data_IF_196318795835
#
_entry.id   IF_196318795835
#
_cell.length_a   1.000
_cell.length_b   1.000
_cell.length_c   1.000
_cell.angle_alpha   90.00
_cell.angle_beta   90.00
_cell.angle_gamma   90.00
#
_symmetry.space_group_name_H-M   'P 1'
#
loop_
_entity.id
_entity.type
_entity.pdbx_description
1 polymer ?
#
# COMPACT_ATOMS: atom_id res chain seq x y z
N UNK A 1 4.48 78.93 17.17
CA UNK A 1 2.88 79.60 17.34
C UNK A 1 2.06 78.32 16.75
N UNK A 2 1.12 78.35 17.45
CA UNK A 2 0.09 77.44 16.87
C UNK A 2 0.20 75.70 16.49
N UNK A 3 0.33 74.75 17.27
CA UNK A 3 -1.21 74.62 17.96
C UNK A 3 -2.68 74.24 16.99
N UNK A 4 -3.11 73.19 17.16
CA UNK A 4 -4.45 72.56 16.99
C UNK A 4 -4.35 71.24 16.26
N UNK A 5 -4.89 70.40 17.40
CA UNK A 5 -5.91 69.96 18.01
C UNK A 5 -7.10 69.59 17.40
N UNK A 6 -7.21 67.92 17.46
CA UNK A 6 -8.27 67.02 17.42
C UNK A 6 -9.71 67.13 16.07
N UNK A 7 -9.99 66.40 15.79
CA UNK A 7 -10.76 65.13 16.30
C UNK A 7 -11.17 64.56 14.85
N UNK A 8 -11.43 62.98 14.55
CA UNK A 8 -11.70 61.59 14.94
C UNK A 8 -12.09 60.99 14.52
N UNK A 9 -12.60 59.68 14.61
CA UNK A 9 -13.37 58.49 13.92
C UNK A 9 -12.17 57.31 13.53
N UNK A 10 -12.17 56.15 13.16
CA UNK A 10 -12.80 55.06 14.45
C UNK A 10 -11.60 54.34 14.46
N UNK A 11 -12.01 53.13 15.53
CA UNK A 11 -11.28 52.10 15.79
C UNK A 11 -12.13 50.96 15.15
N UNK A 12 -11.73 50.21 13.99
CA UNK A 12 -12.21 48.37 14.07
C UNK A 12 -11.11 47.57 14.45
N UNK A 13 -11.04 46.79 14.92
CA UNK A 13 -10.00 45.96 15.64
C UNK A 13 -9.84 44.69 15.16
N UNK A 14 -8.55 44.79 14.69
CA UNK A 14 -8.15 43.11 13.78
C UNK A 14 -7.57 42.22 15.33
N UNK A 15 -8.16 41.36 15.83
CA UNK A 15 -7.81 40.10 16.24
C UNK A 15 -8.75 38.78 15.53
N UNK A 16 -8.32 37.94 15.67
CA UNK A 16 -7.31 36.80 16.18
C UNK A 16 -6.45 35.71 15.74
N UNK A 17 -5.47 35.53 15.38
CA UNK A 17 -4.43 34.09 15.56
C UNK A 17 -4.82 33.22 14.61
N UNK A 18 -3.92 32.07 14.41
CA UNK A 18 -2.25 31.99 14.50
C UNK A 18 -1.83 30.40 13.23
N UNK A 19 -1.27 30.97 12.92
CA UNK A 19 -0.73 29.73 12.38
C UNK A 19 0.87 29.45 12.88
N UNK A 20 1.19 28.86 13.50
CA UNK A 20 2.16 27.99 14.24
C UNK A 20 2.98 27.75 13.04
N UNK A 21 4.15 28.16 12.63
CA UNK A 21 5.55 28.89 12.33
C UNK A 21 6.64 27.98 13.05
N UNK A 22 7.27 27.21 13.03
CA UNK A 22 8.38 26.61 13.94
C UNK A 22 10.12 28.00 13.91
N UNK A 23 10.58 27.69 14.63
CA UNK A 23 11.78 27.25 15.06
C UNK A 23 12.87 28.85 14.39
N UNK A 24 13.23 29.64 15.63
CA UNK A 24 15.02 30.02 15.70
C UNK A 24 15.06 31.16 16.58
N UNK A 25 15.52 30.71 17.85
CA UNK A 25 16.37 30.87 18.40
C UNK A 25 17.46 30.68 19.55
N UNK A 26 18.05 30.69 19.39
CA UNK A 26 19.01 29.74 20.55
C UNK A 26 19.11 30.50 21.73
N UNK A 27 19.13 29.88 22.96
CA UNK A 27 19.39 30.37 24.42
C UNK A 27 20.47 29.38 25.03
N UNK A 28 21.87 30.83 25.17
CA UNK A 28 22.81 29.87 25.84
C UNK A 28 22.34 29.60 27.54
N UNK A 29 22.90 28.62 28.36
CA UNK A 29 23.44 28.30 29.40
C UNK A 29 22.29 28.80 30.59
N UNK A 30 21.17 28.21 30.99
CA UNK A 30 21.31 27.97 32.39
C UNK A 30 20.41 26.76 32.90
N UNK A 31 20.76 26.00 33.65
CA UNK A 31 19.75 25.27 33.87
C UNK A 31 18.56 24.79 34.22
N UNK A 32 17.47 23.69 33.79
CA UNK A 32 16.26 23.81 33.99
C UNK A 32 15.82 23.15 35.08
N UNK A 33 15.26 23.70 35.94
CA UNK A 33 14.55 23.01 37.63
C UNK A 33 14.28 21.98 37.42
N UNK A 34 13.96 20.46 37.89
CA UNK A 34 12.78 19.98 37.83
C UNK A 34 11.81 20.23 38.29
N UNK A 35 10.98 19.70 37.28
CA UNK A 35 9.50 20.02 37.33
C UNK A 35 8.77 19.18 37.99
N UNK A 36 8.58 19.43 38.61
CA UNK A 36 7.14 18.91 39.84
C UNK A 36 5.82 19.14 39.08
N UNK A 37 5.16 18.22 38.52
CA UNK A 37 3.99 18.64 37.75
C UNK A 37 2.89 18.79 38.87
N UNK A 38 2.45 19.44 38.99
CA UNK A 38 1.22 19.15 39.64
C UNK A 38 -0.15 18.66 38.35
N UNK A 39 -0.52 17.55 39.22
CA UNK A 39 -1.59 17.14 38.38
C UNK A 39 -2.99 17.29 38.00
N UNK A 40 -2.86 17.60 36.43
CA UNK A 40 -4.48 18.11 35.79
C UNK A 40 -5.45 16.79 36.60
N UNK A 41 -6.54 17.66 36.87
CA UNK A 41 -8.16 17.03 37.16
C UNK A 41 -8.22 16.38 35.65
N UNK A 42 -8.58 15.06 36.07
CA UNK A 42 -9.67 14.22 34.92
C UNK A 42 -10.97 15.16 34.83
N UNK A 43 -11.28 15.74 33.42
CA UNK A 43 -12.56 16.41 32.82
C UNK A 43 -13.61 14.97 32.56
N UNK A 44 -14.53 15.49 33.16
CA UNK A 44 -15.80 14.24 32.92
C UNK A 44 -16.02 13.65 31.31
N UNK A 45 -16.04 12.11 31.69
CA UNK A 45 -16.65 11.35 30.21
C UNK A 45 -18.02 11.78 30.07
N UNK A 46 -18.25 12.76 28.85
CA UNK A 46 -19.10 12.89 28.04
C UNK A 46 -19.24 12.02 26.69
N UNK A 47 -19.60 11.72 26.63
CA UNK A 47 -20.25 10.48 25.79
C UNK A 47 -19.98 10.27 24.28
N UNK A 48 -18.86 9.57 23.77
CA UNK A 48 -18.90 9.22 22.40
C UNK A 48 -20.00 8.30 21.93
N UNK A 49 -20.99 8.56 21.57
CA UNK A 49 -21.93 7.62 20.71
C UNK A 49 -20.97 6.82 20.07
N UNK A 50 -21.56 5.60 20.52
CA UNK A 50 -20.96 4.39 19.88
C UNK A 50 -22.02 3.86 18.33
N UNK A 51 -20.87 4.09 17.39
CA UNK A 51 -21.57 3.15 15.78
C UNK A 51 -20.30 2.04 15.56
N UNK A 52 -21.27 1.60 15.15
CA UNK A 52 -20.19 -0.57 15.33
C UNK A 52 -19.75 -0.26 14.34
N UNK A 53 -18.45 -1.36 14.14
CA UNK A 53 -17.65 -1.50 12.64
C UNK A 53 -18.35 -2.31 12.35
N UNK A 54 -19.15 -1.81 11.34
CA UNK A 54 -19.86 -3.58 10.53
C UNK A 54 -18.56 -3.71 9.19
N UNK A 55 -18.32 -4.98 9.59
CA UNK A 55 -17.38 -6.16 8.55
C UNK A 55 -16.38 -5.19 8.05
N UNK A 56 -14.93 -6.64 7.45
CA UNK A 56 -14.17 -6.09 6.79
C UNK A 56 -14.43 -5.78 5.25
N UNK A 57 -14.06 -4.77 5.32
CA UNK A 57 -13.64 -3.77 4.22
C UNK A 57 -13.35 -4.69 2.78
N UNK A 58 -14.55 -4.40 1.92
CA UNK A 58 -14.35 -4.98 0.46
C UNK A 58 -13.85 -3.32 -0.51
N UNK A 59 -13.29 -3.63 -1.31
CA UNK A 59 -12.91 -2.37 -1.93
C UNK A 59 -13.32 -1.55 -1.80
N UNK A 60 -12.87 0.20 -1.10
CA UNK A 60 -13.79 1.23 -0.64
C UNK A 60 -13.74 2.13 -1.82
N UNK A 61 -15.13 1.85 -2.60
CA UNK A 61 -15.74 2.59 -3.39
C UNK A 61 -16.25 3.93 -2.62
N UNK A 62 -16.15 4.88 -3.21
CA UNK A 62 -16.48 6.26 -2.90
C UNK A 62 -18.35 6.26 -2.25
N UNK A 63 -18.23 6.09 -1.22
CA UNK A 63 -19.66 6.22 -0.72
C UNK A 63 -20.75 6.66 -1.72
N UNK A 64 -20.25 7.72 -2.65
CA UNK A 64 -21.50 8.37 -3.21
C UNK A 64 -22.00 7.74 -4.84
N UNK A 65 -21.34 6.54 -5.05
CA UNK A 65 -20.70 5.93 -5.75
C UNK A 65 -22.31 4.08 -5.56
N UNK A 66 -22.61 4.10 -4.47
CA UNK A 66 -23.63 3.16 -3.46
C UNK A 66 -24.65 3.51 -3.62
N UNK A 67 -24.94 5.25 -3.82
CA UNK A 67 -26.68 5.81 -3.53
C UNK A 67 -27.26 5.33 -4.81
N UNK A 68 -28.72 5.49 -4.62
CA UNK A 68 -28.96 4.97 -5.97
C UNK A 68 -29.60 5.95 -6.55
N UNK A 69 -30.19 5.84 -7.85
CA UNK A 69 -30.37 7.46 -8.93
C UNK A 69 -31.38 8.19 -8.53
N UNK A 70 -31.50 8.81 -8.43
CA UNK A 70 -32.64 10.06 -7.81
C UNK A 70 -32.80 11.23 -8.65
N UNK A 71 -34.34 11.15 -9.29
CA UNK A 71 -34.83 11.62 -10.23
C UNK A 71 -35.38 13.25 -9.94
N UNK A 72 -36.03 13.26 -8.55
CA UNK A 72 -36.16 14.74 -8.13
C UNK A 72 -37.62 14.40 -8.46
N UNK A 73 -38.29 15.43 -7.97
CA UNK A 73 -40.16 15.79 -8.08
C UNK A 73 -40.21 17.31 -8.90
N UNK A 74 -38.84 17.70 -9.49
CA UNK A 74 -39.69 19.10 -10.18
C UNK A 74 -39.78 18.82 -12.10
N UNK A 75 -39.78 19.81 -12.42
CA UNK A 75 -40.21 19.74 -13.76
C UNK A 75 -39.24 20.04 -14.61
N UNK A 76 -38.07 20.24 -14.56
CA UNK A 76 -36.92 20.47 -16.03
C UNK A 76 -37.14 18.79 -16.07
N UNK A 77 -36.49 18.54 -17.90
CA UNK A 77 -35.72 17.25 -17.92
C UNK A 77 -34.63 17.50 -18.10
N UNK A 78 -33.27 16.85 -17.56
CA UNK A 78 -32.00 16.90 -17.93
C UNK A 78 -31.25 15.30 -18.25
N UNK A 79 -30.79 14.94 -19.19
CA UNK A 79 -29.98 13.83 -19.04
C UNK A 79 -28.63 13.76 -18.90
N UNK A 80 -28.92 13.20 -17.34
CA UNK A 80 -27.53 12.90 -16.28
C UNK A 80 -27.62 11.69 -16.24
N UNK A 81 -26.15 10.99 -15.32
CA UNK A 81 -26.00 9.71 -15.68
C UNK A 81 -25.62 9.56 -13.68
N UNK A 82 -25.73 7.97 -13.67
CA UNK A 82 -24.99 7.84 -12.04
C UNK A 82 -24.65 6.34 -12.25
N UNK A 83 -23.76 6.26 -11.00
CA UNK A 83 -23.10 4.69 -11.10
C UNK A 83 -24.17 4.01 -10.94
N UNK A 84 -24.50 2.60 -11.33
CA UNK A 84 -24.82 1.22 -10.97
C UNK A 84 -23.95 0.16 -10.70
N UNK A 85 -23.93 -0.45 -8.88
CA UNK A 85 -23.19 -0.94 -8.44
C UNK A 85 -23.68 -2.22 -8.98
N UNK A 86 -24.18 -2.73 -9.35
CA UNK A 86 -25.01 -3.75 -9.94
C UNK A 86 -24.40 -4.59 -11.73
N UNK A 87 -24.86 -3.09 -12.21
CA UNK A 87 -24.03 -3.64 -13.91
C UNK A 87 -22.39 -3.06 -13.67
N UNK A 88 -22.12 -2.27 -12.72
CA UNK A 88 -20.65 -1.67 -12.50
C UNK A 88 -20.40 -0.69 -13.71
N UNK A 89 -21.36 0.04 -14.16
CA UNK A 89 -21.76 1.25 -15.32
C UNK A 89 -21.98 2.50 -15.02
N UNK A 90 -22.06 3.49 -15.60
CA UNK A 90 -22.56 4.57 -16.05
C UNK A 90 -23.71 4.73 -16.85
N UNK A 91 -24.55 4.54 -16.01
CA UNK A 91 -26.56 4.55 -16.80
C UNK A 91 -27.05 5.72 -16.49
N UNK A 92 -27.27 6.19 -18.08
CA UNK A 92 -27.89 7.50 -18.07
C UNK A 92 -29.37 7.36 -17.67
N UNK A 93 -29.94 8.51 -16.56
CA UNK A 93 -31.20 8.80 -16.56
C UNK A 93 -31.85 10.20 -16.58
N UNK A 94 -33.11 10.75 -16.25
CA UNK A 94 -33.72 11.88 -16.32
C UNK A 94 -33.61 12.59 -14.99
N UNK A 95 -33.00 13.48 -14.57
CA UNK A 95 -33.11 14.49 -13.32
C UNK A 95 -33.90 15.06 -13.62
N UNK A 96 -34.53 15.75 -12.42
CA UNK A 96 -35.35 16.56 -13.06
C UNK A 96 -34.87 18.14 -12.68
N UNK A 97 -33.56 18.08 -12.25
CA UNK A 97 -33.23 19.84 -11.82
C UNK A 97 -33.47 19.76 -10.57
N UNK A 98 -34.21 19.39 -9.24
CA UNK A 98 -33.92 19.46 -7.83
C UNK A 98 -33.54 18.46 -7.20
N UNK A 99 -33.77 18.16 -6.17
CA UNK A 99 -33.29 17.07 -5.47
C UNK A 99 -32.43 16.21 -6.11
N UNK A 100 -31.92 15.02 -5.39
CA UNK A 100 -31.26 13.86 -5.91
C UNK A 100 -30.03 13.73 -5.15
N UNK A 101 -28.87 13.19 -5.25
CA UNK A 101 -27.80 12.45 -4.38
C UNK A 101 -26.40 12.58 -5.39
N UNK A 102 -25.13 12.39 -4.43
CA UNK A 102 -24.28 12.52 -5.33
C UNK A 102 -23.85 11.51 -6.50
N UNK A 103 -24.59 10.31 -6.66
CA UNK A 103 -24.35 9.54 -7.73
C UNK A 103 -25.20 10.00 -8.95
N UNK A 104 -25.02 11.40 -9.21
CA UNK A 104 -25.81 12.03 -10.23
C UNK A 104 -24.40 13.00 -11.06
N UNK A 105 -24.49 12.83 -12.25
CA UNK A 105 -23.67 13.37 -13.29
C UNK A 105 -23.85 14.00 -14.46
N UNK A 106 -23.50 15.11 -14.93
CA UNK A 106 -23.64 15.58 -16.09
C UNK A 106 -23.95 14.89 -17.19
N UNK A 107 -22.25 14.36 -16.98
CA UNK A 107 -21.75 13.48 -17.88
C UNK A 107 -21.48 12.35 -17.98
N UNK A 108 -21.32 11.23 -18.96
CA UNK A 108 -20.45 9.90 -18.71
C UNK A 108 -19.52 9.52 -18.26
N UNK A 109 -18.35 10.62 -18.69
CA UNK A 109 -17.11 10.79 -18.44
C UNK A 109 -16.62 11.36 -16.56
N UNK A 110 -17.75 12.06 -16.45
CA UNK A 110 -17.51 12.43 -15.21
C UNK A 110 -17.82 11.44 -13.93
N UNK A 111 -19.66 10.63 -14.59
CA UNK A 111 -19.49 9.66 -13.73
C UNK A 111 -18.78 8.56 -13.83
N UNK A 112 -18.12 8.30 -15.01
CA UNK A 112 -17.17 7.14 -14.81
C UNK A 112 -15.37 7.28 -14.34
N UNK A 113 -15.24 8.62 -14.56
CA UNK A 113 -14.17 9.13 -13.84
C UNK A 113 -14.06 9.05 -11.84
N UNK A 114 -15.71 9.56 -11.52
CA UNK A 114 -16.02 9.20 -10.02
C UNK A 114 -16.21 8.17 -9.78
N UNK A 115 -16.68 7.21 -10.70
CA UNK A 115 -17.28 6.10 -10.15
C UNK A 115 -16.96 4.50 -10.79
N UNK A 116 -17.09 4.64 -11.93
CA UNK A 116 -16.53 3.64 -13.34
C UNK A 116 -14.93 3.05 -12.95
N UNK A 117 -14.26 3.66 -12.46
CA UNK A 117 -13.30 2.86 -11.87
C UNK A 117 -13.55 2.46 -10.24
N UNK A 118 -14.14 0.95 -10.38
CA UNK A 118 -13.91 0.09 -9.63
C UNK A 118 -12.72 0.62 -8.99
N UNK A 119 -12.06 0.56 -7.51
CA UNK A 119 -10.61 0.37 -7.33
C UNK A 119 -10.68 -1.14 -7.54
N UNK A 120 -10.87 -1.43 -8.70
CA UNK A 120 -9.49 -2.18 -9.47
C UNK A 120 -8.14 -1.72 -8.86
N UNK A 121 -7.73 -2.14 -7.68
CA UNK A 121 -6.56 -1.98 -7.60
C UNK A 121 -6.36 -2.72 -9.49
N UNK A 122 -5.57 -2.03 -9.89
CA UNK A 122 -5.94 -1.95 -11.23
C UNK A 122 -5.88 -3.58 -11.76
N UNK A 123 -6.90 -4.02 -13.08
CA UNK A 123 -7.05 -5.63 -13.71
C UNK A 123 -5.56 -5.78 -14.20
N UNK A 124 -4.36 -4.56 -13.70
CA UNK A 124 -3.11 -5.81 -13.53
C UNK A 124 -2.67 -6.23 -12.40
N UNK A 125 -4.02 -6.42 -11.40
CA UNK A 125 -3.93 -7.16 -10.41
C UNK A 125 -3.16 -8.65 -10.66
N UNK A 126 -2.56 -9.10 -11.91
CA UNK A 126 -2.07 -10.61 -11.52
C UNK A 126 -0.54 -10.29 -10.51
N UNK A 127 -0.34 -8.92 -10.22
CA UNK A 127 0.81 -8.63 -9.60
C UNK A 127 0.48 -7.34 -8.88
N UNK A 128 0.19 -7.58 -7.69
CA UNK A 128 0.49 -6.19 -6.47
C UNK A 128 1.93 -6.32 -6.61
N UNK A 129 2.21 -5.25 -7.25
CA UNK A 129 3.51 -4.62 -6.89
C UNK A 129 4.22 -4.53 -6.01
N UNK A 130 5.69 -5.59 -5.70
CA UNK A 130 5.89 -6.11 -5.19
C UNK A 130 6.62 -4.47 -4.48
N UNK A 131 6.44 -3.72 -3.29
CA UNK A 131 7.30 -2.85 -3.28
C UNK A 131 9.09 -2.72 -3.66
N UNK A 132 9.72 -1.65 -4.46
CA UNK A 132 11.08 -2.11 -4.82
C UNK A 132 11.64 -2.66 -3.95
N UNK A 133 11.64 -2.25 -2.78
CA UNK A 133 12.30 -1.92 -1.65
C UNK A 133 12.71 -3.92 -1.25
N UNK A 134 11.84 -4.64 -1.48
CA UNK A 134 11.97 -6.06 -1.26
C UNK A 134 12.25 -6.29 -2.52
N UNK A 135 12.60 -5.70 -3.66
CA UNK A 135 13.52 -6.33 -4.87
C UNK A 135 15.08 -6.32 -4.60
N UNK A 136 15.49 -5.40 -3.30
CA UNK A 136 16.83 -5.22 -2.81
C UNK A 136 17.66 -6.24 -2.55
N UNK A 137 18.81 -6.53 -2.57
CA UNK A 137 19.93 -7.75 -1.70
C UNK A 137 19.65 -7.21 -0.52
N UNK A 138 19.85 -7.84 0.68
CA UNK A 138 20.49 -8.33 1.95
C UNK A 138 21.80 -7.47 1.99
N UNK A 139 21.91 -6.06 2.93
CA UNK A 139 23.06 -5.05 2.63
C UNK A 139 23.94 -4.94 3.60
N UNK A 140 24.74 -5.78 4.43
CA UNK A 140 25.00 -5.27 5.82
C UNK A 140 25.87 -4.13 5.73
N UNK A 141 26.17 -3.34 5.05
CA UNK A 141 26.99 -2.35 4.50
C UNK A 141 28.29 -2.35 5.00
N UNK A 142 29.42 -1.45 6.18
CA UNK A 142 30.45 -1.36 5.61
C UNK A 142 31.05 -1.18 7.09
N UNK A 143 30.12 -1.24 8.51
CA UNK A 143 30.42 -1.60 9.99
C UNK A 143 30.56 -2.55 10.64
N UNK A 144 31.06 -3.31 11.31
CA UNK A 144 31.22 -4.57 12.10
C UNK A 144 30.63 -4.83 13.34
N UNK A 145 29.56 -3.87 13.72
CA UNK A 145 28.58 -4.56 14.41
C UNK A 145 27.53 -5.43 14.22
N UNK A 146 26.89 -5.76 15.09
CA UNK A 146 26.58 -6.90 15.02
C UNK A 146 24.70 -7.17 14.99
N UNK A 147 23.53 -6.91 14.26
CA UNK A 147 22.64 -6.68 14.63
C UNK A 147 21.55 -7.98 13.38
N UNK A 148 21.04 -8.88 14.43
CA UNK A 148 20.39 -9.83 13.67
C UNK A 148 19.17 -8.79 12.63
N UNK A 149 18.74 -9.11 11.51
CA UNK A 149 17.51 -8.41 11.05
C UNK A 149 16.61 -9.23 9.55
N UNK A 150 15.94 -8.73 9.32
CA UNK A 150 15.22 -9.56 8.76
C UNK A 150 15.18 -8.84 7.40
N UNK A 151 15.65 -9.53 6.08
CA UNK A 151 15.35 -9.24 4.60
C UNK A 151 14.37 -10.42 3.92
N UNK A 152 13.49 -9.66 3.04
CA UNK A 152 13.03 -10.18 2.19
C UNK A 152 13.80 -11.01 0.67
N UNK A 153 13.71 -11.60 0.65
CA UNK A 153 14.70 -12.55 -0.33
C UNK A 153 13.70 -13.28 -1.90
N UNK A 154 13.97 -12.28 -2.03
CA UNK A 154 13.15 -11.94 -4.08
C UNK A 154 13.66 -13.57 -4.34
N UNK A 155 14.74 -14.32 -4.31
CA UNK A 155 14.82 -15.62 -4.86
C UNK A 155 13.59 -16.42 -4.51
N UNK A 156 13.71 -16.18 -3.30
CA UNK A 156 13.08 -17.44 -1.97
C UNK A 156 11.28 -17.30 -1.64
N UNK A 157 11.45 -16.15 -1.90
CA UNK A 157 9.93 -15.70 -1.62
C UNK A 157 9.47 -15.63 -0.14
N UNK A 158 10.75 -15.27 0.84
CA UNK A 158 10.80 -15.58 2.60
C UNK A 158 11.65 -14.22 3.03
N UNK A 159 11.06 -14.51 4.20
CA UNK A 159 11.32 -13.24 5.04
C UNK A 159 12.59 -14.01 5.34
N UNK A 160 14.17 -13.84 5.60
CA UNK A 160 15.12 -14.37 6.11
C UNK A 160 16.10 -13.31 6.72
N UNK A 161 16.40 -14.05 7.68
CA UNK A 161 17.79 -13.41 8.45
C UNK A 161 19.14 -13.29 8.16
N UNK A 162 19.70 -12.11 8.68
CA UNK A 162 21.06 -11.47 7.59
C UNK A 162 22.10 -10.67 9.09
N UNK A 163 22.95 -10.57 8.91
CA UNK A 163 23.60 -9.66 10.18
C UNK A 163 24.02 -8.20 9.04
N UNK A 164 22.89 -7.13 9.69
CA UNK A 164 23.74 -5.76 9.88
C UNK A 164 24.29 -5.26 10.35
N UNK A 165 25.62 -4.50 9.93
CA UNK A 165 27.13 -3.76 10.48
C UNK A 165 26.42 -2.46 10.67
N UNK A 166 25.05 -2.34 11.33
CA UNK A 166 24.81 -1.17 11.77
C UNK A 166 25.01 0.24 11.14
N UNK A 167 25.60 0.25 10.11
CA UNK A 167 25.43 1.33 8.85
C UNK A 167 25.38 0.77 7.45
N UNK A 168 25.57 2.36 6.95
CA UNK A 168 24.24 2.13 5.38
C UNK A 168 23.45 1.56 5.50
N UNK A 169 23.71 0.31 4.08
CA UNK A 169 22.57 -0.78 4.08
C UNK A 169 22.10 -0.15 3.28
N UNK A 170 21.00 -0.69 2.49
CA UNK A 170 19.40 -0.38 2.00
C UNK A 170 18.44 -0.82 2.82
N UNK A 171 16.91 -0.63 2.57
CA UNK A 171 15.86 -0.38 2.98
C UNK A 171 15.37 -2.16 3.05
N UNK A 172 15.98 -3.13 2.41
CA UNK A 172 15.29 -4.74 2.35
C UNK A 172 15.83 -4.65 4.02
N UNK A 173 15.44 -4.47 5.14
CA UNK A 173 15.94 -4.74 6.26
C UNK A 173 15.04 -3.87 7.43
N UNK A 174 14.35 -4.89 8.18
CA UNK A 174 13.18 -4.99 8.75
C UNK A 174 13.53 -5.84 10.25
N UNK A 175 12.88 -5.23 11.58
CA UNK A 175 13.41 -5.60 12.84
C UNK A 175 12.74 -6.79 13.19
N UNK A 176 11.45 -7.47 12.63
CA UNK A 176 10.75 -8.44 13.13
C UNK A 176 10.52 -9.16 11.43
N UNK A 177 10.06 -10.93 11.69
CA UNK A 177 9.88 -11.41 10.58
C UNK A 177 8.29 -10.49 9.63
N UNK A 178 7.68 -10.43 10.79
CA UNK A 178 6.43 -10.40 10.68
C UNK A 178 6.73 -8.88 9.99
N UNK A 179 6.82 -7.88 10.63
CA UNK A 179 7.57 -6.57 9.59
C UNK A 179 7.41 -6.68 8.56
N UNK A 180 8.86 -7.86 7.71
CA UNK A 180 8.48 -8.11 6.62
C UNK A 180 7.66 -8.55 5.84
N UNK A 181 7.16 -9.42 6.65
CA UNK A 181 5.59 -10.54 5.64
C UNK A 181 4.68 -9.40 5.33
N UNK A 182 4.70 -8.18 6.47
CA UNK A 182 3.90 -7.19 5.89
C UNK A 182 4.14 -6.29 4.90
N UNK A 183 5.23 -6.10 4.75
CA UNK A 183 5.96 -5.06 3.33
C UNK A 183 5.89 -6.09 2.51
N UNK A 184 6.28 -7.14 2.07
CA UNK A 184 7.02 -8.13 1.28
C UNK A 184 6.33 -9.55 0.95
N UNK A 185 5.99 -10.12 2.07
CA UNK A 185 5.28 -10.86 1.80
C UNK A 185 4.13 -11.83 1.51
N UNK A 186 3.14 -10.79 1.46
CA UNK A 186 1.85 -11.17 1.24
C UNK A 186 1.86 -11.11 -0.21
N UNK A 187 2.69 -10.70 -1.67
CA UNK A 187 2.97 -10.56 -2.36
C UNK A 187 3.60 -11.63 -3.45
N UNK A 188 3.55 -12.71 -2.41
CA UNK A 188 4.23 -14.18 -2.96
C UNK A 188 3.74 -15.00 -3.07
N UNK A 189 2.02 -15.38 -2.74
CA UNK A 189 1.25 -16.89 -2.55
C UNK A 189 0.95 -16.43 -4.06
N UNK A 190 1.67 -17.25 -4.70
CA UNK A 190 1.29 -18.11 -5.72
C UNK A 190 0.84 -17.40 -7.76
N UNK A 191 1.06 -18.09 -8.85
CA UNK A 191 1.02 -18.09 -9.50
C UNK A 191 1.86 -19.93 -10.01
N UNK A 192 1.40 -20.55 -10.26
CA UNK A 192 1.94 -21.29 -11.48
C UNK A 192 1.96 -21.77 -12.34
N UNK A 193 3.24 -21.57 -13.03
CA UNK A 193 3.34 -21.80 -14.68
C UNK A 193 4.36 -21.06 -15.41
N UNK A 194 5.49 -21.21 -15.51
CA UNK A 194 6.61 -20.61 -16.49
C UNK A 194 8.03 -20.94 -16.18
N UNK A 195 7.92 -22.35 -16.93
CA UNK A 195 8.98 -23.22 -17.59
C UNK A 195 10.46 -22.96 -17.21
N UNK A 196 11.21 -24.10 -16.56
CA UNK A 196 12.66 -24.22 -16.34
C UNK A 196 12.93 -25.59 -17.15
N UNK A 197 13.90 -25.23 -17.97
CA UNK A 197 14.34 -26.56 -18.71
C UNK A 197 14.89 -27.74 -17.88
N UNK A 198 15.26 -28.53 -18.55
CA UNK A 198 15.95 -29.55 -17.85
C UNK A 198 17.26 -29.23 -18.32
N UNK A 199 18.11 -29.44 -17.31
CA UNK A 199 19.64 -29.38 -18.21
C UNK A 199 20.42 -30.00 -16.90
N UNK A 200 20.57 -31.62 -17.16
CA UNK A 200 21.87 -32.14 -16.64
C UNK A 200 22.22 -32.41 -15.22
N UNK A 201 21.98 -33.48 -15.09
CA UNK A 201 22.89 -33.94 -13.74
C UNK A 201 23.75 -35.18 -13.88
N UNK A 202 25.23 -35.43 -13.98
CA UNK A 202 25.99 -36.59 -14.00
C UNK A 202 25.58 -37.56 -12.80
N UNK A 203 25.64 -38.66 -13.61
CA UNK A 203 25.75 -39.85 -12.31
C UNK A 203 26.87 -40.57 -12.36
N UNK A 204 27.22 -40.36 -10.89
CA UNK A 204 28.29 -40.95 -10.19
C UNK A 204 27.74 -42.81 -9.61
N UNK A 205 28.49 -43.57 -10.51
CA UNK A 205 28.39 -44.67 -10.31
C UNK A 205 29.67 -45.55 -9.24
N UNK A 206 29.49 -45.58 -8.32
CA UNK A 206 30.02 -46.20 -7.42
C UNK A 206 29.60 -48.05 -7.20
N UNK A 207 30.84 -48.73 -7.33
CA UNK A 207 31.30 -50.45 -7.23
C UNK A 207 30.27 -51.13 -7.11
N UNK A 208 30.06 -52.23 -6.90
CA UNK A 208 30.34 -53.38 -6.81
C UNK A 208 30.49 -54.75 -8.18
N UNK A 209 30.92 -55.71 -7.22
CA UNK A 209 31.35 -56.34 -8.37
C UNK A 209 30.78 -57.93 -8.19
N UNK A 210 31.28 -58.96 -9.31
CA UNK A 210 30.41 -60.19 -10.04
C UNK A 210 31.55 -60.50 -10.60
N UNK A 211 32.60 -61.30 -11.05
CA UNK A 211 33.45 -62.44 -11.22
C UNK A 211 32.43 -63.31 -12.66
N UNK A 212 33.48 -63.82 -13.48
CA UNK A 212 33.93 -64.82 -13.98
C UNK A 212 33.28 -65.40 -15.25
N UNK A 213 33.87 -65.38 -16.59
CA UNK A 213 33.54 -66.40 -17.67
C UNK A 213 32.71 -66.38 -18.74
N UNK A 214 33.48 -65.97 -19.63
CA UNK A 214 34.45 -66.73 -20.97
C UNK A 214 33.81 -67.04 -22.43
N UNK A 215 34.84 -66.54 -23.48
CA UNK A 215 34.62 -67.03 -24.77
C UNK A 215 33.56 -67.75 -25.53
N UNK A 216 33.59 -66.84 -26.58
CA UNK A 216 33.02 -67.71 -27.64
C UNK A 216 32.18 -67.09 -28.72
N UNK A 217 32.65 -66.93 -30.03
CA UNK A 217 32.05 -67.22 -31.64
C UNK A 217 31.10 -66.94 -31.67
N UNK A 218 30.51 -66.13 -32.71
CA UNK A 218 29.70 -66.36 -34.16
C UNK A 218 29.04 -64.93 -34.91
N UNK A 219 29.23 -64.66 -35.65
CA UNK A 219 29.07 -65.14 -37.09
C UNK A 219 27.73 -65.44 -37.59
N UNK A 220 26.74 -64.74 -37.92
CA UNK A 220 26.93 -64.81 -39.86
C UNK A 220 25.06 -63.85 -40.20
N UNK A 221 25.92 -62.55 -40.73
CA UNK A 221 24.85 -62.33 -41.64
C UNK A 221 24.41 -62.94 -43.10
N UNK A 222 23.50 -63.57 -43.26
CA UNK A 222 23.21 -64.37 -44.47
C UNK A 222 22.30 -62.94 -45.05
N UNK A 223 22.69 -62.79 -46.24
CA UNK A 223 22.14 -62.05 -47.19
C UNK A 223 22.12 -63.03 -48.45
N UNK A 224 20.87 -62.48 -49.16
CA UNK A 224 20.70 -62.46 -50.58
C UNK A 224 20.21 -63.95 -51.33
N UNK A 225 19.38 -64.08 -51.94
CA UNK A 225 19.44 -64.02 -53.42
C UNK A 225 18.45 -62.74 -53.68
#
# INVERSE_FOLDING_TARGET
>A
MQSGFLEGRGCISEKKKQHSAACLQVCPGLLCPPVSFPLCPPEPLSQRPSELPLSPSLPVRSDQCQLPRNQGSCSKELQHFYYDPEEKKCISFVYHGCEGNSNNFPTRELCEKACGKISKGTEEACCIEVPAVCKLPADPGRCLAYSEQYYYNWNTKKCETFVYGMCNGNGNRFATKLECQMVCGEFGKEQPGGKAQPGEEEEEEEAGGGTLGGRGSRLSLGGSL
#
